data_IF_177587242033
#
_entry.id   IF_177587242033
#
_cell.length_a   1.000
_cell.length_b   1.000
_cell.length_c   1.000
_cell.angle_alpha   90.00
_cell.angle_beta   90.00
_cell.angle_gamma   90.00
#
_symmetry.space_group_name_H-M   'P 1'
#
loop_
_entity.id
_entity.type
_entity.pdbx_description
1 polymer ?
#
# COMPACT_ATOMS: atom_id res chain seq x y z
N UNK A 1 12.12 -13.67 -19.47
CA UNK A 1 10.79 -13.88 -19.76
C UNK A 1 10.24 -13.20 -18.35
N UNK A 2 9.16 -12.23 -18.16
CA UNK A 2 8.19 -12.23 -16.73
C UNK A 2 7.28 -13.60 -16.45
N UNK A 3 7.60 -14.02 -15.43
CA UNK A 3 7.02 -15.24 -15.37
C UNK A 3 5.95 -15.07 -14.03
N UNK A 4 4.95 -15.36 -14.38
CA UNK A 4 3.61 -14.90 -13.13
C UNK A 4 3.73 -16.12 -12.08
N UNK A 5 3.45 -15.91 -10.99
CA UNK A 5 3.52 -16.37 -9.65
C UNK A 5 2.34 -17.16 -9.97
N UNK A 6 2.16 -18.59 -8.79
CA UNK A 6 0.74 -19.60 -9.21
C UNK A 6 0.05 -19.36 -7.76
N UNK A 7 0.64 -18.19 -6.82
CA UNK A 7 -0.24 -18.24 -5.66
C UNK A 7 -0.51 -16.82 -5.85
N UNK A 8 -2.07 -16.85 -5.27
CA UNK A 8 -3.33 -15.88 -5.13
C UNK A 8 -2.57 -14.55 -4.78
N UNK A 9 -2.71 -13.16 -5.49
CA UNK A 9 -2.61 -12.43 -4.62
C UNK A 9 -2.99 -11.87 -3.11
N UNK A 10 -2.31 -11.05 -2.63
CA UNK A 10 -3.12 -11.11 -1.04
C UNK A 10 -4.21 -10.11 -1.35
N UNK A 11 -5.25 -10.15 -0.89
CA UNK A 11 -6.95 -9.30 -0.64
C UNK A 11 -6.31 -8.07 0.00
N UNK A 12 -7.03 -7.18 -0.12
CA UNK A 12 -6.67 -5.67 0.78
C UNK A 12 -7.37 -5.99 2.32
N UNK A 13 -7.96 -7.11 2.79
CA UNK A 13 -8.11 -7.54 4.22
C UNK A 13 -7.32 -8.15 5.03
N UNK A 14 -6.23 -8.93 3.83
CA UNK A 14 -4.79 -9.89 4.81
C UNK A 14 -4.08 -8.77 4.83
N UNK A 15 -3.95 -7.82 3.62
CA UNK A 15 -2.74 -6.46 4.18
C UNK A 15 -3.28 -5.77 5.17
N UNK A 16 -4.67 -5.30 5.50
CA UNK A 16 -4.83 -4.49 6.79
C UNK A 16 -4.77 -5.19 7.86
N UNK A 17 -5.36 -6.63 7.92
CA UNK A 17 -4.62 -7.62 9.05
C UNK A 17 -3.19 -7.57 9.42
N UNK A 18 -2.84 -8.11 8.81
CA UNK A 18 -1.05 -8.08 8.48
C UNK A 18 -0.14 -6.68 9.30
N UNK A 19 -0.81 -5.78 8.58
CA UNK A 19 -0.30 -4.02 9.89
C UNK A 19 -0.40 -4.30 10.81
N UNK A 20 -2.11 -4.49 11.14
CA UNK A 20 -2.58 -4.59 12.52
C UNK A 20 -1.46 -5.64 13.29
N UNK A 21 -1.26 -6.92 12.96
CA UNK A 21 -0.98 -8.02 13.59
C UNK A 21 0.69 -7.61 13.26
N UNK A 22 1.11 -7.48 12.31
CA UNK A 22 2.64 -6.45 12.87
C UNK A 22 3.09 -5.44 14.08
N UNK A 23 1.93 -4.77 14.35
CA UNK A 23 2.46 -3.56 15.37
C UNK A 23 3.00 -2.32 14.62
N UNK A 24 3.19 -2.35 13.49
CA UNK A 24 3.93 -1.09 13.15
C UNK A 24 3.25 -0.22 12.85
N UNK A 25 3.57 1.11 12.81
CA UNK A 25 2.75 2.26 13.25
C UNK A 25 3.16 3.21 11.74
N UNK A 26 4.11 3.22 11.00
CA UNK A 26 4.23 3.62 10.02
C UNK A 26 4.70 2.47 8.86
N UNK A 27 3.76 3.07 8.07
CA UNK A 27 4.01 2.08 6.22
C UNK A 27 5.18 2.91 5.53
N UNK A 28 5.77 2.28 4.62
CA UNK A 28 6.73 3.10 3.88
C UNK A 28 6.48 2.81 2.62
N UNK A 29 6.30 3.43 1.44
CA UNK A 29 5.66 3.29 0.38
C UNK A 29 6.94 3.40 -0.92
N UNK A 30 7.38 2.11 -1.37
CA UNK A 30 8.59 2.35 -2.32
C UNK A 30 8.06 1.78 -3.56
N UNK A 31 7.05 1.94 -4.00
CA UNK A 31 6.02 1.32 -5.33
C UNK A 31 6.89 1.86 -6.66
N UNK A 32 7.23 1.09 -7.62
CA UNK A 32 7.97 1.42 -8.84
C UNK A 32 6.75 2.99 -9.29
N UNK A 33 7.57 3.76 -10.15
CA UNK A 33 7.07 5.14 -10.23
C UNK A 33 6.07 4.51 -11.65
N UNK A 34 5.07 5.44 -11.51
CA UNK A 34 3.63 4.91 -12.26
C UNK A 34 3.08 4.00 -11.85
N UNK A 35 3.17 3.30 -10.81
CA UNK A 35 2.12 2.55 -9.85
C UNK A 35 0.68 3.07 -9.00
N UNK A 36 0.04 4.07 -9.69
CA UNK A 36 -0.72 4.86 -9.20
C UNK A 36 -1.92 4.10 -8.87
N UNK A 37 -1.97 3.23 -8.85
CA UNK A 37 -3.51 2.09 -8.47
C UNK A 37 -2.76 1.07 -7.25
N UNK A 38 -1.98 1.10 -7.53
CA UNK A 38 -1.21 0.32 -6.15
C UNK A 38 -0.73 1.21 -4.97
N UNK A 39 -0.25 2.20 -5.20
CA UNK A 39 0.08 3.32 -3.95
C UNK A 39 -1.70 3.87 -3.47
N UNK A 40 -2.34 4.11 -4.09
CA UNK A 40 -3.64 4.43 -3.46
C UNK A 40 -4.36 2.98 -3.10
N UNK A 41 -3.98 1.93 -3.17
CA UNK A 41 -4.37 0.84 -2.63
C UNK A 41 -3.69 0.31 -1.55
N UNK A 42 -2.79 0.27 -1.03
CA UNK A 42 -1.85 0.32 0.11
C UNK A 42 -2.43 1.83 0.95
N UNK A 43 -2.34 2.85 0.41
CA UNK A 43 -2.39 3.88 0.82
C UNK A 43 -4.06 3.64 1.87
N UNK A 44 -5.14 3.26 1.32
CA UNK A 44 -6.43 2.87 2.04
C UNK A 44 -6.21 1.62 2.97
N UNK A 45 -5.12 0.81 2.10
CA UNK A 45 -5.32 -0.33 3.96
C UNK A 45 -4.39 0.34 4.86
N UNK A 46 -3.45 0.94 4.56
CA UNK A 46 -3.16 1.70 6.11
C UNK A 46 -3.57 2.69 7.07
N UNK A 47 -4.47 3.46 5.97
CA UNK A 47 -5.75 4.00 6.77
C UNK A 47 -6.66 2.99 7.61
N UNK A 48 -7.20 1.84 7.08
CA UNK A 48 -7.90 1.16 7.73
C UNK A 48 -7.39 0.39 8.71
N UNK A 49 -5.83 0.01 8.82
CA UNK A 49 -5.26 -0.35 9.74
C UNK A 49 -4.91 0.91 10.69
N UNK A 50 -5.08 1.77 10.40
CA UNK A 50 -4.49 3.08 11.77
C UNK A 50 -3.21 2.73 11.92
N UNK A 51 -2.75 2.96 10.49
CA UNK A 51 -1.24 3.20 10.57
C UNK A 51 -0.45 4.36 9.81
N UNK A 52 0.28 5.34 9.87
CA UNK A 52 0.16 6.55 9.05
C UNK A 52 1.31 5.86 7.74
N UNK A 53 0.95 6.32 6.83
CA UNK A 53 1.20 6.23 5.80
C UNK A 53 2.34 7.67 4.95
N UNK A 54 3.45 6.94 4.63
CA UNK A 54 4.94 7.28 4.15
C UNK A 54 4.57 6.86 2.33
N UNK A 55 4.54 8.36 1.83
CA UNK A 55 4.80 8.20 -0.09
C UNK A 55 6.11 8.74 -0.25
N UNK A 56 6.84 7.81 -0.76
CA UNK A 56 7.85 8.12 -1.15
C UNK A 56 8.42 7.89 -2.93
N UNK A 57 6.97 8.29 -3.42
CA UNK A 57 6.83 8.15 -4.82
C UNK A 57 5.99 9.08 -5.44
N UNK A 58 6.45 9.71 -6.87
CA UNK A 58 6.14 10.69 -7.24
C UNK A 58 4.37 10.75 -7.87
N UNK A 59 3.46 10.56 -6.97
CA UNK A 59 2.41 9.87 -7.41
C UNK A 59 1.16 10.91 -6.15
N UNK A 60 0.41 11.17 -6.77
CA UNK A 60 -0.92 12.69 -5.30
C UNK A 60 -1.27 11.58 -4.38
N UNK A 61 -0.74 11.46 -3.29
CA UNK A 61 -1.90 10.77 -2.14
C UNK A 61 -2.44 11.86 -0.82
N UNK A 62 -0.91 12.82 -0.07
CA UNK A 62 -1.53 13.48 0.51
C UNK A 62 -1.88 15.13 0.00
N UNK A 63 -1.27 15.23 -1.08
CA UNK A 63 -1.25 16.89 -1.88
C UNK A 63 -2.42 16.34 -3.25
N UNK A 64 -3.39 15.47 -2.90
CA UNK A 64 -4.77 15.53 -3.43
C UNK A 64 -5.27 16.49 -3.01
N UNK A 65 -5.92 17.49 -4.09
CA UNK A 65 -6.74 18.68 -3.40
C UNK A 65 -8.28 17.55 -3.95
N UNK A 66 -9.27 17.47 -2.86
CA UNK A 66 -10.35 17.03 -3.26
C UNK A 66 -11.12 17.58 -4.37
#
# INVERSE_FOLDING_TARGET
TFVLAEEKEATGEDIVEILKRSGAEILLNYMPVGSEKATKFYAQCALEAGVAFINNMPVFIASSLK
#
